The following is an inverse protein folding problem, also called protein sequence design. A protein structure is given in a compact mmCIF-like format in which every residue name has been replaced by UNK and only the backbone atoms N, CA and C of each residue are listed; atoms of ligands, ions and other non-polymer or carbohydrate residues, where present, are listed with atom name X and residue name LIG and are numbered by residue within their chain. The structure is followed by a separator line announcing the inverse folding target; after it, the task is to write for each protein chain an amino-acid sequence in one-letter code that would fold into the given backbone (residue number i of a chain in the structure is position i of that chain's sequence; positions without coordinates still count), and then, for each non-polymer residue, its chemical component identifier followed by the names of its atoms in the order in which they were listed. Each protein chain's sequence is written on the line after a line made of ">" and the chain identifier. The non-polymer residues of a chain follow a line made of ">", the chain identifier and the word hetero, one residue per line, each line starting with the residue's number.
data_IF_200786661391
#
_entry.id   IF_200786661391
#
_cell.length_a   1.000
_cell.length_b   1.000
_cell.length_c   1.000
_cell.angle_alpha   90.00
_cell.angle_beta   90.00
_cell.angle_gamma   90.00
#
_symmetry.space_group_name_H-M   'P 1'
#
loop_
_entity.id
_entity.type
_entity.pdbx_description
1 polymer ?
#
# COMPACT_ATOMS: atom_id res chain seq x y z
N UNK A 1 -19.00 -10.77 28.99
CA UNK A 1 -17.67 -10.25 27.73
C UNK A 1 -19.00 -9.48 26.46
N UNK A 2 -19.59 -8.45 26.52
CA UNK A 2 -20.06 -8.12 24.67
C UNK A 2 -19.22 -7.45 24.11
N UNK A 3 -19.43 -8.50 22.58
CA UNK A 3 -18.33 -7.62 22.11
C UNK A 3 -19.23 -6.68 21.12
N UNK A 4 -18.77 -5.26 21.38
CA UNK A 4 -19.44 -4.19 20.86
C UNK A 4 -19.84 -3.99 19.24
N UNK A 5 -21.03 -4.15 19.04
CA UNK A 5 -21.14 -4.61 17.05
C UNK A 5 -20.48 -3.69 16.65
N UNK A 6 -19.95 -2.78 17.17
CA UNK A 6 -18.68 -1.24 16.21
C UNK A 6 -17.24 -2.18 16.31
N UNK A 7 -17.38 -2.94 17.04
CA UNK A 7 -15.55 -3.11 17.38
C UNK A 7 -14.99 -4.35 16.07
N UNK A 8 -16.22 -5.18 15.96
CA UNK A 8 -15.98 -6.20 15.00
C UNK A 8 -16.33 -5.80 13.31
N UNK A 9 -16.94 -4.75 12.90
CA UNK A 9 -17.30 -4.00 11.90
C UNK A 9 -15.44 -3.09 11.95
N UNK A 10 -15.09 -2.83 12.65
CA UNK A 10 -13.53 -1.91 12.39
C UNK A 10 -12.75 -2.55 12.05
N UNK A 11 -12.53 -3.92 13.01
CA UNK A 11 -11.66 -5.26 12.31
C UNK A 11 -11.73 -5.37 10.74
N UNK A 12 -12.80 -5.75 10.56
CA UNK A 12 -12.95 -6.26 9.23
C UNK A 12 -12.90 -5.08 8.38
N UNK A 13 -13.00 -4.04 8.48
CA UNK A 13 -12.52 -2.93 7.49
C UNK A 13 -10.69 -2.50 7.48
N UNK A 14 -10.25 -2.96 8.65
CA UNK A 14 -9.09 -2.73 8.84
C UNK A 14 -8.22 -3.66 8.20
N UNK A 15 -8.64 -4.99 8.07
CA UNK A 15 -8.57 -6.27 7.52
C UNK A 15 -8.76 -6.09 6.11
N UNK A 16 -9.39 -5.76 5.18
CA UNK A 16 -9.62 -4.86 4.09
C UNK A 16 -9.18 -4.06 3.43
N UNK A 17 -8.64 -3.01 4.57
CA UNK A 17 -7.74 -1.74 3.86
C UNK A 17 -6.89 -2.44 4.27
N UNK A 18 -6.11 -3.19 4.57
CA UNK A 18 -4.75 -3.55 5.10
C UNK A 18 -4.26 -4.46 3.51
N UNK A 19 -5.18 -5.09 3.23
CA UNK A 19 -5.32 -6.10 2.04
C UNK A 19 -5.17 -5.52 1.08
N UNK A 20 -5.79 -4.13 0.93
CA UNK A 20 -6.34 -3.28 -0.60
C UNK A 20 -4.47 -2.74 -0.52
N UNK A 21 -3.86 -2.05 1.07
CA UNK A 21 -2.65 -1.53 0.96
C UNK A 21 -1.78 -2.42 0.06
N UNK A 22 -1.82 -3.56 1.12
CA UNK A 22 -0.44 -5.11 0.41
C UNK A 22 -0.71 -5.27 -0.59
N UNK A 23 -2.04 -5.23 -1.54
CA UNK A 23 -1.99 -5.80 -2.35
C UNK A 23 -1.51 -4.38 -3.99
N UNK A 24 -1.96 -3.10 -3.30
CA UNK A 24 -1.41 -2.32 -3.95
C UNK A 24 0.52 -2.25 -4.21
N UNK A 25 0.94 -2.70 -2.62
CA UNK A 25 2.18 -2.93 -3.15
C UNK A 25 3.00 -3.86 -3.74
N UNK A 26 1.86 -4.96 -3.74
CA UNK A 26 2.19 -6.08 -4.76
C UNK A 26 2.12 -5.86 -5.94
N UNK A 27 1.51 -5.05 -6.71
CA UNK A 27 1.13 -4.41 -8.42
C UNK A 27 1.83 -3.71 -7.85
N UNK A 28 2.71 -2.99 -7.29
CA UNK A 28 4.03 -2.05 -6.89
C UNK A 28 5.11 -2.82 -7.97
N UNK A 29 5.35 -3.63 -7.17
CA UNK A 29 6.29 -4.76 -7.53
C UNK A 29 6.58 -5.72 -8.46
N UNK A 30 5.46 -5.71 -9.06
CA UNK A 30 5.31 -6.14 -10.71
C UNK A 30 5.95 -5.19 -11.62
N UNK A 31 6.42 -4.24 -10.99
CA UNK A 31 7.23 -2.94 -12.10
C UNK A 31 8.97 -3.15 -12.30
N UNK A 32 9.27 -4.27 -11.35
CA UNK A 32 10.43 -4.91 -11.19
C UNK A 32 10.64 -6.11 -12.35
N UNK A 33 9.43 -6.34 -13.26
CA UNK A 33 9.28 -7.75 -13.66
C UNK A 33 9.28 -7.58 -15.13
N UNK A 34 10.53 -7.54 -15.66
CA UNK A 34 11.11 -7.06 -17.31
C UNK A 34 9.77 -7.47 -18.14
N UNK A 35 9.26 -8.67 -17.97
CA UNK A 35 7.76 -9.35 -19.18
C UNK A 35 6.80 -8.43 -18.61
N UNK A 36 6.61 -7.64 -17.60
CA UNK A 36 5.01 -7.12 -17.77
C UNK A 36 5.57 -5.01 -18.19
N UNK A 37 6.85 -4.74 -17.48
CA UNK A 37 7.22 -3.79 -17.75
C UNK A 37 8.42 -3.10 -18.34
N UNK A 38 8.41 -3.31 -19.75
CA UNK A 38 9.18 -3.21 -20.68
C UNK A 38 10.62 -1.74 -20.19
N UNK A 39 11.68 -1.83 -20.35
CA UNK A 39 12.77 -1.56 -19.21
C UNK A 39 12.87 0.02 -19.51
N UNK A 40 12.02 0.76 -20.59
CA UNK A 40 11.86 1.96 -21.27
C UNK A 40 10.37 2.85 -20.58
N UNK A 41 9.95 1.77 -20.24
CA UNK A 41 8.21 2.52 -20.05
C UNK A 41 8.32 2.91 -18.84
N UNK A 42 7.41 3.94 -18.71
CA UNK A 42 6.40 4.51 -17.66
C UNK A 42 6.26 3.24 -16.71
N UNK A 43 6.45 3.21 -15.26
CA UNK A 43 6.35 1.95 -14.37
C UNK A 43 4.98 2.11 -14.12
N UNK A 44 4.31 2.00 -15.10
CA UNK A 44 2.61 1.56 -14.62
C UNK A 44 1.97 1.35 -13.28
N UNK A 45 2.47 0.05 -12.98
CA UNK A 45 2.27 -0.73 -12.10
C UNK A 45 2.22 -0.03 -10.88
N UNK A 46 3.57 0.49 -10.62
CA UNK A 46 3.64 2.07 -9.16
C UNK A 46 2.18 2.62 -9.70
N UNK A 47 1.96 3.18 -10.55
CA UNK A 47 0.89 4.28 -10.21
C UNK A 47 -0.45 3.25 -10.14
N UNK A 48 -0.79 2.32 -10.94
CA UNK A 48 -1.61 1.55 -10.37
C UNK A 48 -2.00 0.82 -8.99
N UNK A 49 -0.76 0.55 -8.82
CA UNK A 49 -0.42 0.15 -6.95
C UNK A 49 -1.22 1.52 -6.05
N UNK A 50 -0.41 2.46 -6.37
CA UNK A 50 -0.86 3.32 -5.75
C UNK A 50 -2.26 4.08 -5.68
N UNK A 51 -2.75 3.71 -6.63
CA UNK A 51 -4.29 4.13 -7.22
C UNK A 51 -5.13 2.74 -6.20
N UNK A 52 -4.62 1.67 -5.86
CA UNK A 52 -5.13 0.72 -4.90
C UNK A 52 -4.56 0.87 -3.52
N UNK A 53 -3.62 1.79 -3.23
CA UNK A 53 -3.25 1.88 -1.57
C UNK A 53 -3.97 2.90 -1.30
N UNK A 54 -4.25 4.22 -2.12
CA UNK A 54 -4.99 5.19 -1.16
C UNK A 54 -6.59 5.05 -1.06
N UNK A 55 -7.56 4.21 -1.35
CA UNK A 55 -8.68 4.30 -0.87
C UNK A 55 -8.53 3.46 0.28
N UNK A 56 -7.48 2.12 -0.09
CA UNK A 56 -7.11 1.03 1.41
C UNK A 56 -6.44 1.91 2.49
N UNK A 57 -5.71 2.93 2.16
CA UNK A 57 -5.17 3.53 3.51
C UNK A 57 -5.96 4.59 4.06
N UNK A 58 -6.90 5.09 3.31
CA UNK A 58 -8.26 5.90 3.31
C UNK A 58 -9.25 5.36 4.36
N UNK A 59 -9.13 4.23 4.12
CA UNK A 59 -10.29 2.97 4.77
C UNK A 59 -10.04 2.86 6.09
N UNK A 60 -8.71 2.52 6.46
CA UNK A 60 -7.85 2.27 7.11
C UNK A 60 -7.66 3.22 8.69
N UNK A 61 -7.85 4.71 7.79
CA UNK A 61 -7.40 5.67 8.58
C UNK A 61 -8.57 6.39 8.90
N UNK A 62 -9.78 6.44 8.40
CA UNK A 62 -11.33 6.77 8.75
C UNK A 62 -11.77 5.19 9.71
N UNK A 63 -11.38 4.34 9.68
CA UNK A 63 -11.67 3.31 10.91
C UNK A 63 -10.99 3.50 12.02
N UNK A 64 -9.90 3.73 11.84
CA UNK A 64 -8.80 3.70 13.30
C UNK A 64 -9.34 4.55 14.30
N UNK A 65 -10.00 4.52 15.61
CA UNK A 65 -9.95 4.89 16.43
C UNK A 65 -9.37 4.45 17.85
N UNK A 66 -8.77 5.74 18.84
CA UNK A 66 -8.45 4.94 20.07
C UNK A 66 -6.92 4.64 20.04
N UNK A 67 -6.65 3.61 21.18
CA UNK A 67 -4.91 2.95 21.58
C UNK A 67 -4.62 2.40 20.05
N UNK A 68 -5.42 1.73 19.38
CA UNK A 68 -4.96 0.84 18.15
C UNK A 68 -4.24 1.69 17.25
N UNK A 69 -4.57 3.31 16.83
CA UNK A 69 -4.22 4.00 16.21
C UNK A 69 -2.68 4.23 15.89
N UNK A 70 -1.94 4.26 16.89
CA UNK A 70 -0.79 4.59 16.39
C UNK A 70 0.01 2.48 15.92
N UNK A 71 -0.23 1.43 16.45
CA UNK A 71 0.04 -0.02 15.65
C UNK A 71 -0.57 0.24 14.23
N UNK A 72 -1.61 0.76 13.70
CA UNK A 72 -2.16 0.58 12.79
C UNK A 72 -1.75 1.41 11.68
N UNK A 73 -1.43 2.77 12.21
CA UNK A 73 -0.35 3.96 11.76
C UNK A 73 0.83 3.33 11.04
N UNK A 74 1.48 2.44 12.10
CA UNK A 74 2.84 2.40 12.00
C UNK A 74 2.97 1.19 10.56
N UNK A 75 1.87 0.07 10.65
CA UNK A 75 1.73 -0.82 9.89
C UNK A 75 2.03 -0.27 8.29
N UNK A 76 0.64 1.01 8.02
CA UNK A 76 0.63 1.75 7.01
C UNK A 76 2.14 2.66 6.88
N UNK A 77 3.22 2.68 7.63
CA UNK A 77 4.09 3.50 7.43
C UNK A 77 4.81 2.45 6.87
N UNK A 78 4.96 1.29 7.29
CA UNK A 78 6.13 0.39 6.67
C UNK A 78 5.42 -0.18 5.40
N UNK A 79 3.98 0.03 5.26
CA UNK A 79 3.73 -0.29 3.70
C UNK A 79 3.97 0.98 2.45
N UNK A 80 3.37 1.95 3.24
CA UNK A 80 4.09 3.35 2.76
C UNK A 80 6.02 3.76 2.09
N UNK A 81 6.63 2.76 3.14
CA UNK A 81 7.98 2.98 2.75
C UNK A 81 8.85 1.74 1.95
N UNK A 82 7.70 1.13 1.85
CA UNK A 82 7.98 -0.21 1.11
C UNK A 82 7.45 0.30 -0.50
N UNK A 83 6.53 1.22 -0.66
CA UNK A 83 6.01 2.20 -1.71
C UNK A 83 7.30 3.11 -2.22
N UNK A 84 7.62 3.84 -1.68
CA UNK A 84 8.81 4.40 -1.78
C UNK A 84 10.26 4.01 -2.42
N UNK A 85 10.69 2.66 -1.15
CA UNK A 85 11.76 2.21 -1.88
C UNK A 85 11.23 1.58 -3.19
N UNK A 86 10.64 0.91 -3.75
CA UNK A 86 10.11 0.91 -5.20
C UNK A 86 9.76 1.89 -6.10
N UNK A 87 9.46 2.41 -5.73
CA UNK A 87 9.83 4.23 -6.81
C UNK A 87 11.16 4.66 -6.55
N UNK A 88 11.72 4.61 -5.86
CA UNK A 88 13.20 5.23 -5.63
C UNK A 88 14.14 4.23 -6.57
N UNK A 89 14.17 2.38 -6.39
CA UNK A 89 14.72 1.80 -7.47
C UNK A 89 14.53 1.83 -8.53
N UNK A 90 12.99 2.29 -8.86
CA UNK A 90 12.83 2.92 -10.22
C UNK A 90 13.14 4.05 -10.94
N UNK A 91 13.18 5.02 -10.25
CA UNK A 91 13.88 5.70 -10.62
C UNK A 91 15.54 6.13 -10.82
N UNK A 92 16.16 5.18 -9.29
CA UNK A 92 17.25 4.98 -10.10
C UNK A 92 17.98 4.17 -11.37
N UNK A 93 17.05 3.71 -11.33
CA UNK A 93 17.03 2.39 -12.69
C UNK A 93 16.70 3.40 -13.94
N UNK A 94 15.73 4.22 -14.21
CA UNK A 94 15.62 5.14 -14.97
C UNK A 94 16.81 6.06 -15.12
N UNK A 95 17.09 6.80 -14.08
CA UNK A 95 18.69 7.48 -13.99
C UNK A 95 19.83 6.77 -14.35
N UNK A 96 20.16 5.70 -14.06
CA UNK A 96 21.30 5.30 -14.13
C UNK A 96 21.48 4.57 -15.42
N UNK A 97 20.49 4.78 -16.71
CA UNK A 97 20.65 4.48 -18.14
C UNK A 97 21.25 5.37 -19.00
N UNK A 98 22.10 5.43 -19.49
CA UNK A 98 22.74 6.50 -19.93
C UNK A 98 22.18 6.96 -21.37
#
# INVERSE_FOLDING_TARGET
>A
MTEDPGQARRDKLHKIGMGFCIAGLFVALLSFVPAIVPEYSLPWPVFVGSFIYVPGASLIFFSAKGADRQMVFNKIRMIRLGFLAVIAILITRILSMP
#
